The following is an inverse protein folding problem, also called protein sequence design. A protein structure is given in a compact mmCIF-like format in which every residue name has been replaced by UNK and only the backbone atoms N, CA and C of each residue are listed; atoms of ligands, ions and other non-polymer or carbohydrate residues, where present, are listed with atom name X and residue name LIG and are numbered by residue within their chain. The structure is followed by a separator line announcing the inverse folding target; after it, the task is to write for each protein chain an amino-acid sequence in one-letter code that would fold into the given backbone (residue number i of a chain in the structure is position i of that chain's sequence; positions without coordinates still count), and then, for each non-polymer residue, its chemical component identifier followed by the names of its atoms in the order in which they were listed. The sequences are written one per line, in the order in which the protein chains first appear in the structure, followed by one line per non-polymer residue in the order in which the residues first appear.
data_IF_867508481028
#
_entry.id   IF_867508481028
#
_cell.length_a   1.000
_cell.length_b   1.000
_cell.length_c   1.000
_cell.angle_alpha   90.00
_cell.angle_beta   90.00
_cell.angle_gamma   90.00
#
_symmetry.space_group_name_H-M   'P 1'
#
loop_
_entity.id
_entity.type
_entity.pdbx_description
1 polymer ?
#
# COMPACT_ATOMS: atom_id res chain seq x y z
N UNK A 1 -6.62 9.84 13.12
CA UNK A 1 -5.18 9.26 13.70
C UNK A 1 -4.19 9.50 12.59
N UNK A 2 -3.39 10.53 12.20
CA UNK A 2 -2.84 10.39 11.34
C UNK A 2 -2.14 9.41 11.08
N UNK A 3 -1.63 9.31 9.67
CA UNK A 3 -1.52 7.92 9.05
C UNK A 3 0.04 8.33 9.03
N UNK A 4 1.20 7.43 9.46
CA UNK A 4 2.53 8.09 9.71
C UNK A 4 3.67 7.18 8.77
N UNK A 5 4.02 7.78 7.59
CA UNK A 5 5.06 6.87 6.98
C UNK A 5 6.14 6.99 7.90
N UNK A 6 6.03 7.26 8.99
CA UNK A 6 7.44 7.80 9.39
C UNK A 6 7.92 6.06 10.41
N UNK A 7 9.23 6.09 10.53
CA UNK A 7 9.33 5.28 11.71
C UNK A 7 8.97 5.07 12.69
N UNK A 8 8.40 5.84 13.65
CA UNK A 8 7.63 6.42 14.76
C UNK A 8 6.28 5.45 14.16
N UNK A 9 5.53 5.33 13.51
CA UNK A 9 4.33 5.09 12.66
C UNK A 9 4.72 3.89 12.46
N UNK A 10 6.03 3.37 12.46
CA UNK A 10 6.03 1.76 12.02
C UNK A 10 5.72 1.14 13.61
N UNK A 11 6.81 1.23 14.38
CA UNK A 11 6.74 0.85 15.52
C UNK A 11 5.33 0.88 16.23
N UNK A 12 4.73 1.94 16.54
CA UNK A 12 3.72 2.02 16.79
C UNK A 12 2.29 0.98 16.15
N UNK A 13 2.25 0.69 14.56
CA UNK A 13 1.68 -0.21 13.93
C UNK A 13 1.80 -1.43 14.43
N UNK A 14 3.42 -1.84 14.60
CA UNK A 14 4.35 -3.61 14.96
C UNK A 14 3.75 -3.48 16.54
N UNK A 15 3.42 -2.24 17.39
CA UNK A 15 2.96 -2.83 18.27
C UNK A 15 1.40 -2.58 18.92
N UNK A 16 0.61 -2.43 17.54
CA UNK A 16 -0.89 -2.52 17.91
C UNK A 16 -1.02 -3.99 17.57
N UNK A 17 -1.58 -4.82 18.82
CA UNK A 17 -2.68 -5.93 18.23
C UNK A 17 -3.86 -5.90 17.61
N UNK A 18 -3.38 -6.62 16.37
CA UNK A 18 -4.34 -7.06 15.19
C UNK A 18 -5.48 -7.63 16.07
N UNK A 19 -7.09 -6.80 15.84
CA UNK A 19 -7.85 -7.55 16.46
C UNK A 19 -8.62 -8.11 15.46
N UNK A 20 -7.96 -8.47 14.09
CA UNK A 20 -9.27 -8.85 13.47
C UNK A 20 -8.07 -9.32 11.83
N UNK A 21 -7.76 -10.49 12.83
CA UNK A 21 -6.88 -11.23 11.71
C UNK A 21 -7.17 -11.76 9.60
N UNK A 22 -8.68 -11.52 9.85
CA UNK A 22 -9.57 -11.56 8.72
C UNK A 22 -9.48 -10.43 7.85
N UNK A 23 -9.18 -9.18 8.50
CA UNK A 23 -9.21 -7.85 7.88
C UNK A 23 -7.35 -7.29 7.83
N UNK A 24 -6.67 -8.52 8.28
CA UNK A 24 -5.40 -7.81 8.03
C UNK A 24 -4.44 -8.04 6.42
N UNK A 25 -5.00 -7.87 5.38
CA UNK A 25 -4.72 -7.31 4.37
C UNK A 25 -4.04 -6.24 3.86
N UNK A 26 -2.65 -6.44 2.80
CA UNK A 26 -2.50 -5.15 2.30
C UNK A 26 -3.36 -4.79 1.17
N UNK A 27 -3.12 -3.23 0.94
CA UNK A 27 -3.48 -2.86 -0.30
C UNK A 27 -2.33 -2.31 -0.89
N UNK A 28 -2.47 -2.61 -2.27
CA UNK A 28 -1.12 -2.13 -3.30
C UNK A 28 -1.78 -1.65 -4.27
N UNK A 29 -1.11 -0.34 -4.38
CA UNK A 29 -1.21 0.59 -5.54
C UNK A 29 -0.38 0.21 -6.35
N UNK A 30 -0.91 0.17 -8.00
CA UNK A 30 0.05 0.19 -9.12
C UNK A 30 -0.47 1.57 -9.85
N UNK A 31 1.08 1.82 -10.10
CA UNK A 31 0.54 3.01 -11.58
C UNK A 31 1.71 3.47 -11.80
N UNK A 32 1.77 4.11 -13.04
CA UNK A 32 2.84 4.58 -14.41
C UNK A 32 4.28 5.02 -13.22
N UNK A 33 5.18 4.50 -13.58
CA UNK A 33 6.33 4.84 -12.83
C UNK A 33 6.74 6.43 -12.93
N UNK A 34 7.10 6.84 -11.78
CA UNK A 34 7.15 8.68 -12.13
C UNK A 34 6.14 9.20 -11.98
N UNK A 35 5.09 8.78 -11.80
CA UNK A 35 3.70 9.55 -11.48
C UNK A 35 3.79 9.73 -9.80
N UNK A 36 2.31 10.33 -9.42
CA UNK A 36 1.99 10.99 -8.15
C UNK A 36 1.32 9.21 -6.98
N UNK A 37 2.10 8.20 -7.76
CA UNK A 37 1.65 7.09 -6.69
C UNK A 37 2.02 6.95 -5.38
N UNK A 38 3.02 7.54 -5.01
CA UNK A 38 3.78 7.82 -3.91
C UNK A 38 3.02 8.94 -2.99
N UNK A 39 2.49 10.18 -3.28
CA UNK A 39 1.74 10.35 -2.98
C UNK A 39 0.27 10.20 -2.22
N UNK A 40 -0.01 9.37 -3.15
CA UNK A 40 -1.40 9.00 -2.58
C UNK A 40 -1.42 7.86 -1.60
N UNK A 41 -0.48 7.13 -1.21
CA UNK A 41 -0.11 6.12 -0.15
C UNK A 41 -0.22 6.68 1.23
N UNK A 42 0.24 7.64 1.42
CA UNK A 42 0.00 7.84 3.24
C UNK A 42 -1.55 8.84 3.04
N UNK A 43 -2.20 9.58 1.71
CA UNK A 43 -3.71 9.34 2.10
C UNK A 43 -4.70 9.04 1.47
N UNK A 44 -4.42 7.55 0.95
CA UNK A 44 -5.56 6.20 1.16
C UNK A 44 -5.12 5.33 2.83
N UNK A 45 -3.50 5.48 2.96
CA UNK A 45 -3.67 5.04 4.83
C UNK A 45 -4.55 6.23 5.70
N UNK A 46 -4.42 7.70 5.80
CA UNK A 46 -5.00 7.99 6.30
C UNK A 46 -6.27 8.38 6.01
N UNK A 47 -6.86 8.37 5.37
CA UNK A 47 -8.31 7.74 5.14
C UNK A 47 -9.04 6.85 5.54
N UNK A 48 -8.17 5.69 5.23
CA UNK A 48 -8.76 3.89 6.32
C UNK A 48 -8.69 4.44 7.24
N UNK A 49 -7.52 4.70 8.40
CA UNK A 49 -7.52 5.31 9.62
C UNK A 49 -8.97 6.40 10.25
N UNK A 50 -9.17 6.85 8.95
CA UNK A 50 -10.67 7.12 9.40
C UNK A 50 -11.73 6.93 9.79
N UNK A 51 -12.10 5.83 8.69
CA UNK A 51 -13.15 5.11 8.55
C UNK A 51 -13.47 3.23 8.69
N UNK A 52 -11.88 2.60 8.48
CA UNK A 52 -11.88 1.41 9.02
C UNK A 52 -12.12 1.28 10.15
N UNK A 53 -13.34 1.78 10.71
CA UNK A 53 -13.42 1.06 12.28
C UNK A 53 -13.26 -0.52 12.33
N UNK A 54 -13.62 -0.94 11.40
CA UNK A 54 -13.91 -3.07 12.03
C UNK A 54 -12.32 -3.41 11.76
N UNK A 55 -11.02 -2.34 11.60
CA UNK A 55 -9.47 -2.93 11.61
C UNK A 55 -9.00 -1.91 12.48
N UNK A 56 -9.96 -0.88 13.74
CA UNK A 56 -9.50 0.21 14.70
C UNK A 56 -8.71 1.31 14.08
N UNK A 57 -8.52 1.53 12.40
CA UNK A 57 -7.95 2.11 12.06
C UNK A 57 -6.19 2.08 12.04
N UNK A 58 -5.53 1.31 11.43
CA UNK A 58 -4.08 0.89 11.98
C UNK A 58 -3.52 0.88 11.01
N UNK A 59 -3.68 1.30 9.75
CA UNK A 59 -3.07 0.96 8.61
C UNK A 59 -1.79 2.08 8.15
N UNK A 60 -0.66 1.10 8.05
CA UNK A 60 0.93 1.83 7.97
C UNK A 60 0.68 2.16 6.05
N UNK A 61 1.08 3.76 5.97
CA UNK A 61 1.81 4.02 5.17
C UNK A 61 3.01 3.40 4.33
N UNK A 62 3.00 2.57 3.91
CA UNK A 62 4.50 1.44 3.80
C UNK A 62 5.11 2.55 2.26
N UNK A 63 5.69 3.58 2.37
CA UNK A 63 6.52 4.52 1.47
C UNK A 63 7.75 4.03 1.03
N UNK A 64 8.12 4.03 -0.02
CA UNK A 64 9.52 3.76 -0.60
C UNK A 64 10.88 3.53 0.60
N UNK A 65 10.47 4.97 1.16
CA UNK A 65 11.60 6.06 2.13
C UNK A 65 11.11 4.89 3.42
N UNK A 66 10.43 5.08 3.59
CA UNK A 66 10.15 3.58 5.27
C UNK A 66 10.85 2.83 5.12
N UNK A 67 10.42 1.92 3.69
CA UNK A 67 10.62 0.56 3.66
C UNK A 67 12.26 0.74 3.20
N UNK A 68 12.72 1.36 2.69
CA UNK A 68 14.16 1.42 2.77
C UNK A 68 14.91 1.70 4.08
N UNK A 69 14.76 2.40 5.19
CA UNK A 69 14.87 2.66 6.18
C UNK A 69 14.70 1.65 6.85
N UNK A 70 13.68 0.80 7.02
CA UNK A 70 13.41 -0.46 7.86
C UNK A 70 14.12 -1.40 6.91
N UNK A 71 15.08 -1.47 5.80
CA UNK A 71 15.62 -2.36 5.27
C UNK A 71 17.13 -1.80 5.36
N UNK A 72 17.38 -1.04 5.86
CA UNK A 72 18.61 -0.29 6.06
C UNK A 72 19.26 -0.82 7.59
N UNK A 73 18.37 -1.05 8.31
CA UNK A 73 18.20 -1.22 10.35
C UNK A 73 17.71 -2.84 10.36
N UNK A 74 18.82 -3.29 10.92
CA UNK A 74 18.66 -4.71 11.41
C UNK A 74 18.41 -4.80 12.78
N UNK A 75 17.75 -3.88 13.03
CA UNK A 75 17.09 -3.90 14.42
C UNK A 75 15.45 -3.50 13.87
N UNK A 76 15.91 -2.68 13.30
CA UNK A 76 14.24 -2.61 12.66
C UNK A 76 13.43 -4.12 11.70
N UNK A 77 14.27 -4.65 10.91
CA UNK A 77 14.39 -6.15 10.37
C UNK A 77 14.27 -6.95 11.41
N UNK A 78 14.46 -7.52 13.02
CA UNK A 78 14.53 -8.42 13.67
C UNK A 78 12.95 -7.90 14.02
N UNK A 79 12.72 -7.07 14.39
CA UNK A 79 11.37 -6.22 14.96
C UNK A 79 10.02 -7.00 13.92
N UNK A 80 10.35 -7.18 12.72
CA UNK A 80 9.62 -8.13 11.78
C UNK A 80 9.80 -9.20 11.82
N UNK A 81 10.74 -9.79 12.68
CA UNK A 81 11.20 -11.34 12.49
C UNK A 81 11.65 -12.18 11.62
N UNK A 82 12.59 -10.93 11.07
CA UNK A 82 13.62 -11.57 9.96
C UNK A 82 14.67 -11.87 10.67
N UNK A 83 15.47 -13.12 9.85
CA UNK A 83 16.44 -13.29 10.78
C UNK A 83 17.43 -12.92 9.58
N UNK A 84 18.48 -11.80 10.25
CA UNK A 84 19.70 -10.63 10.08
C UNK A 84 20.76 -11.86 10.89
N UNK A 85 21.67 -12.47 9.48
CA UNK A 85 22.78 -12.82 9.96
C UNK A 85 23.62 -12.04 10.10
N UNK A 86 24.38 -13.08 11.53
CA UNK A 86 25.29 -12.15 12.86
C UNK A 86 26.73 -11.57 12.22
N UNK A 87 26.32 -12.14 11.42
CA UNK A 87 27.92 -11.81 9.93
C UNK A 87 27.24 -11.85 8.82
N UNK A 88 28.14 -11.13 8.07
CA UNK A 88 28.36 -11.16 6.74
C UNK A 88 27.41 -10.45 5.48
N UNK A 89 27.98 -9.47 5.40
CA UNK A 89 27.87 -8.50 4.13
C UNK A 89 26.35 -7.92 3.86
N UNK A 90 26.04 -6.26 2.98
CA UNK A 90 24.88 -5.98 2.98
C UNK A 90 24.84 -6.57 1.80
N UNK A 91 23.27 -7.99 2.65
CA UNK A 91 22.25 -8.25 1.73
C UNK A 91 22.40 -7.02 0.76
N UNK A 92 22.15 -7.65 -0.80
CA UNK A 92 21.63 -6.55 -1.95
C UNK A 92 20.57 -5.82 -1.62
N UNK A 93 20.77 -4.39 -1.23
CA UNK A 93 19.76 -3.35 -0.69
C UNK A 93 18.39 -3.71 -1.44
N UNK A 94 18.12 -4.44 -2.89
CA UNK A 94 16.78 -5.09 -3.74
C UNK A 94 16.46 -5.96 -2.48
N UNK A 95 17.05 -7.41 -2.34
CA UNK A 95 16.93 -8.10 -1.54
C UNK A 95 16.42 -7.91 -0.14
N UNK A 96 17.03 -7.00 0.72
CA UNK A 96 16.43 -6.99 2.20
C UNK A 96 15.54 -5.92 2.25
N UNK A 97 15.29 -5.26 0.74
CA UNK A 97 14.27 -4.38 0.73
C UNK A 97 12.85 -5.54 0.36
N UNK A 98 13.03 -6.56 -0.37
CA UNK A 98 11.99 -7.42 -1.00
C UNK A 98 11.77 -8.54 0.74
N UNK A 99 12.81 -8.71 1.77
CA UNK A 99 11.95 -9.25 2.88
C UNK A 99 11.61 -8.76 4.21
N UNK A 100 12.07 -7.28 3.68
CA UNK A 100 11.33 -6.47 3.90
C UNK A 100 9.61 -6.29 3.99
N UNK A 101 9.55 -6.15 2.71
CA UNK A 101 8.07 -6.17 2.01
C UNK A 101 7.69 -7.23 2.35
N UNK A 102 7.92 -8.45 2.25
CA UNK A 102 6.88 -9.55 2.47
C UNK A 102 6.84 -9.55 3.58
N UNK A 103 7.71 -9.42 4.81
CA UNK A 103 7.06 -9.15 6.34
C UNK A 103 6.16 -8.20 6.25
N UNK A 104 5.94 -7.00 5.78
CA UNK A 104 4.96 -6.31 6.13
C UNK A 104 3.93 -6.48 5.22
N UNK A 105 4.03 -7.36 4.53
CA UNK A 105 2.57 -7.78 3.76
C UNK A 105 2.31 -8.87 4.42
N UNK A 106 2.73 -9.98 5.05
CA UNK A 106 2.18 -10.54 5.73
C UNK A 106 1.52 -10.40 7.05
N UNK A 107 1.99 -8.87 7.83
CA UNK A 107 1.34 -8.97 8.66
C UNK A 107 0.36 -7.99 8.42
N UNK A 108 0.07 -7.11 7.62
CA UNK A 108 -1.64 -6.56 6.06
C UNK A 108 -1.84 -5.21 7.60
N UNK A 109 -2.70 -4.82 6.78
CA UNK A 109 -3.05 -3.48 7.02
C UNK A 109 -1.75 -2.19 6.83
N UNK A 110 -1.62 -2.42 5.49
CA UNK A 110 -0.36 -1.66 5.09
C UNK A 110 -1.33 -1.10 3.68
N UNK A 111 -0.81 0.55 3.38
CA UNK A 111 -0.90 0.90 2.11
C UNK A 111 0.39 0.83 1.52
N UNK A 112 0.62 0.69 0.49
CA UNK A 112 1.75 0.43 -0.56
C UNK A 112 1.70 0.82 -2.03
N UNK A 113 3.23 1.21 -2.64
CA UNK A 113 2.91 1.44 -4.25
C UNK A 113 3.56 -0.48 -4.48
N UNK A 114 3.14 -0.60 -5.88
CA UNK A 114 3.27 -1.90 -6.58
C UNK A 114 5.14 -1.35 -7.86
N UNK A 115 5.91 -2.01 -7.28
CA UNK A 115 7.41 -0.96 -7.88
C UNK A 115 8.06 -0.61 -7.06
N UNK A 116 9.41 -0.83 -7.42
CA UNK A 116 9.89 -1.18 -9.00
C UNK A 116 10.97 -2.67 -8.17
N UNK A 117 10.88 -3.83 -9.10
CA UNK A 117 11.49 -4.78 -8.06
C UNK A 117 10.81 -6.08 -7.68
N UNK A 118 9.52 -5.64 -7.11
CA UNK A 118 8.76 -6.58 -6.42
C UNK A 118 7.27 -7.32 -7.98
N UNK A 119 7.11 -8.19 -8.00
CA UNK A 119 5.88 -8.49 -8.76
C UNK A 119 4.63 -8.60 -8.03
N UNK A 120 4.10 -7.57 -8.20
CA UNK A 120 2.63 -7.14 -8.13
C UNK A 120 1.78 -8.40 -8.38
N UNK A 121 1.65 -9.49 -8.36
CA UNK A 121 1.06 -10.41 -8.44
C UNK A 121 1.32 -11.70 -7.50
N UNK A 122 2.68 -11.27 -7.09
CA UNK A 122 3.00 -12.41 -5.89
C UNK A 122 2.16 -12.80 -4.37
N UNK A 123 1.28 -11.33 -3.90
CA UNK A 123 0.46 -11.40 -2.64
C UNK A 123 -0.70 -11.89 -3.13
N UNK A 124 -0.70 -12.76 -3.30
CA UNK A 124 -2.15 -13.41 -3.63
C UNK A 124 -3.65 -12.57 -2.25
N UNK A 125 -3.56 -12.18 -1.05
CA UNK A 125 -4.45 -11.76 -0.62
C UNK A 125 -3.97 -10.09 -0.46
N UNK A 126 -3.48 -9.82 -1.25
CA UNK A 126 -3.35 -8.01 -0.76
C UNK A 126 -5.09 -7.55 -2.24
N UNK A 127 -5.45 -6.73 -1.60
CA UNK A 127 -6.52 -5.27 -2.34
C UNK A 127 -5.49 -4.69 -3.46
N UNK A 128 -5.88 -4.63 -4.78
CA UNK A 128 -4.99 -4.60 -5.66
C UNK A 128 -5.76 -2.79 -6.62
N UNK A 129 -5.48 -1.58 -6.41
CA UNK A 129 -5.82 -0.07 -6.86
C UNK A 129 -4.99 -0.18 -7.96
N UNK A 130 -5.18 0.47 -8.67
CA UNK A 130 -4.26 1.11 -10.12
C UNK A 130 -4.89 2.41 -10.36
N UNK A 131 -3.68 3.57 -10.81
CA UNK A 131 -4.14 4.40 -11.30
C UNK A 131 -2.99 4.72 -12.44
N UNK A 132 -3.56 5.14 -13.80
CA UNK A 132 -2.68 4.92 -14.96
C UNK A 132 -2.62 3.67 -15.60
N UNK A 133 -1.96 3.36 -16.68
CA UNK A 133 -1.77 2.60 -17.45
C UNK A 133 -0.65 1.35 -17.26
N UNK A 134 -0.82 0.56 -16.18
CA UNK A 134 0.15 -0.73 -15.51
C UNK A 134 0.27 -1.43 -16.66
N UNK A 135 1.97 -1.15 -17.55
CA UNK A 135 1.98 -2.31 -18.45
C UNK A 135 1.09 -3.66 -18.75
N UNK A 136 0.20 -4.42 -17.78
CA UNK A 136 0.22 -5.33 -17.20
C UNK A 136 -1.65 -5.21 -17.42
N UNK A 137 -2.08 -3.85 -17.49
CA UNK A 137 -3.34 -4.19 -17.50
C UNK A 137 -4.04 -2.64 -18.23
N UNK A 138 -4.93 -3.11 -18.98
CA UNK A 138 -5.82 -2.37 -20.60
C UNK A 138 -6.16 -1.06 -19.94
N UNK A 139 -6.70 -1.17 -18.55
CA UNK A 139 -7.63 0.22 -17.98
C UNK A 139 -6.80 0.63 -17.40
N UNK A 140 -7.03 2.13 -17.71
CA UNK A 140 -6.17 3.35 -17.16
C UNK A 140 -6.21 3.59 -15.74
N UNK A 141 -7.91 3.13 -15.06
CA UNK A 141 -7.58 3.17 -13.46
C UNK A 141 -8.83 1.53 -13.54
N UNK A 142 -8.23 1.04 -12.39
CA UNK A 142 -8.99 -0.23 -12.27
C UNK A 142 -8.61 -0.71 -10.28
N UNK A 143 -10.03 -1.24 -10.34
CA UNK A 143 -9.35 -1.74 -8.55
C UNK A 143 -10.32 -3.64 -8.70
N UNK A 144 -9.08 -4.10 -8.50
CA UNK A 144 -9.31 -5.65 -8.48
C UNK A 144 -9.57 -6.28 -7.12
N UNK A 145 -10.74 -6.43 -6.89
CA UNK A 145 -11.25 -7.12 -5.76
C UNK A 145 -11.39 -8.51 -5.82
N UNK A 146 -11.25 -9.52 -5.24
CA UNK A 146 -11.08 -11.44 -4.99
C UNK A 146 -12.41 -10.95 -4.03
N UNK A 147 -13.69 -11.43 -4.88
CA UNK A 147 -14.76 -11.99 -4.49
C UNK A 147 -14.98 -12.80 -3.58
N UNK A 148 -14.68 -13.53 -3.64
CA UNK A 148 -14.21 -14.93 -2.69
C UNK A 148 -13.75 -14.24 -1.40
N UNK A 149 -12.99 -13.19 -1.12
CA UNK A 149 -12.58 -12.91 0.07
C UNK A 149 -13.20 -11.39 0.54
N UNK A 150 -14.19 -11.00 -0.17
CA UNK A 150 -15.03 -10.10 0.23
C UNK A 150 -16.13 -10.52 1.32
N UNK A 151 -16.14 -10.11 2.94
CA UNK A 151 -16.81 -10.45 3.85
C UNK A 151 -17.72 -8.87 4.14
N UNK A 152 -18.77 -8.98 4.45
CA UNK A 152 -20.36 -8.22 4.68
C UNK A 152 -19.00 -7.17 5.66
N UNK A 153 -17.93 -7.42 6.44
CA UNK A 153 -17.56 -6.02 7.15
C UNK A 153 -15.92 -6.14 6.86
N UNK A 154 -15.81 -6.28 5.56
CA UNK A 154 -14.12 -6.26 4.75
C UNK A 154 -14.11 -5.14 4.55
N UNK A 155 -13.05 -4.34 4.44
CA UNK A 155 -12.05 -3.07 4.37
C UNK A 155 -12.36 -2.88 2.50
N UNK A 156 -12.82 -3.93 2.03
CA UNK A 156 -12.90 -3.86 0.31
C UNK A 156 -13.92 -2.44 -0.41
N UNK A 157 -15.17 -2.32 0.61
CA UNK A 157 -16.03 -1.56 -0.13
C UNK A 157 -15.78 0.17 0.80
N UNK A 158 -14.83 0.16 1.89
CA UNK A 158 -14.36 1.33 2.51
C UNK A 158 -13.16 1.96 1.08
N UNK A 159 -12.28 0.52 0.78
CA UNK A 159 -11.29 1.00 -0.19
C UNK A 159 -11.95 1.13 -1.57
N UNK A 160 -12.88 0.98 -1.92
CA UNK A 160 -13.83 1.40 -2.69
C UNK A 160 -14.15 2.68 -2.84
N UNK A 161 -14.66 2.73 -1.93
CA UNK A 161 -15.27 4.51 -1.74
C UNK A 161 -13.96 5.41 -1.57
N UNK A 162 -12.68 5.45 -0.64
CA UNK A 162 -11.68 5.74 -0.31
C UNK A 162 -11.04 6.32 -1.66
N UNK A 163 -11.06 4.93 -2.71
CA UNK A 163 -10.61 5.25 -3.76
C UNK A 163 -11.42 6.05 -5.53
N UNK A 164 -12.56 6.01 -4.96
CA UNK A 164 -13.39 6.66 -5.79
C UNK A 164 -13.57 8.03 -5.46
N UNK A 165 -13.35 8.24 -4.05
CA UNK A 165 -13.30 9.93 -3.72
C UNK A 165 -12.32 10.54 -4.27
N UNK A 166 -11.09 9.56 -3.84
CA UNK A 166 -10.01 10.56 -4.12
C UNK A 166 -9.73 11.11 -5.64
N UNK A 167 -10.10 9.77 -6.43
CA UNK A 167 -10.19 9.95 -7.98
C UNK A 167 -10.94 11.32 -8.22
N UNK A 168 -12.22 11.33 -7.51
CA UNK A 168 -12.88 12.39 -7.82
C UNK A 168 -12.24 13.79 -7.20
N UNK A 169 -11.73 13.19 -6.15
CA UNK A 169 -11.20 15.00 -5.40
C UNK A 169 -9.68 15.46 -6.55
N UNK A 170 -9.34 14.85 -6.80
CA UNK A 170 -7.70 14.73 -7.81
C UNK A 170 -7.91 14.96 -8.64
N UNK A 171 -9.50 14.67 -9.68
CA UNK A 171 -9.87 14.90 -10.66
C UNK A 171 -10.23 16.21 -10.82
N UNK A 172 -10.59 16.76 -9.53
CA UNK A 172 -10.85 18.50 -9.73
C UNK A 172 -10.15 19.35 -9.47
N UNK A 173 -9.10 19.20 -8.68
CA UNK A 173 -8.01 20.11 -8.44
C UNK A 173 -6.60 19.47 -9.16
N UNK A 174 -6.66 18.97 -9.84
CA UNK A 174 -5.27 18.78 -11.17
C UNK A 174 -5.56 18.67 -12.52
N UNK A 175 -5.35 19.66 -13.04
CA UNK A 175 -5.33 20.01 -14.58
C UNK A 175 -4.54 18.78 -15.38
N UNK A 176 -3.75 18.14 -14.93
CA UNK A 176 -2.99 16.88 -15.55
C UNK A 176 -3.69 15.27 -15.44
N UNK A 177 -5.08 15.14 -14.59
CA UNK A 177 -5.81 14.16 -14.19
C UNK A 177 -7.05 14.88 -15.29
N UNK A 178 -7.40 16.27 -15.68
CA UNK A 178 -8.24 16.58 -16.60
C UNK A 178 -8.00 16.10 -18.00
N UNK A 179 -6.68 16.26 -18.71
CA UNK A 179 -6.60 15.55 -19.91
C UNK A 179 -6.54 14.13 -19.67
N UNK A 180 -6.79 13.46 -18.47
CA UNK A 180 -6.43 12.11 -18.05
C UNK A 180 -8.24 11.93 -18.75
N UNK A 181 -9.61 12.94 -18.28
CA UNK A 181 -10.88 12.67 -18.40
C UNK A 181 -10.99 12.65 -20.13
N UNK A 182 -10.32 13.70 -20.93
CA UNK A 182 -10.37 13.97 -22.36
C UNK A 182 -9.55 12.76 -23.03
N UNK A 183 -8.91 12.21 -22.79
CA UNK A 183 -8.61 10.66 -23.00
C UNK A 183 -9.05 9.78 -22.97
N UNK A 184 -9.70 9.75 -21.51
CA UNK A 184 -11.32 8.42 -21.41
C UNK A 184 -12.28 9.06 -21.91
N UNK A 185 -12.54 10.10 -22.32
CA UNK A 185 -13.54 10.24 -23.46
C UNK A 185 -13.33 9.89 -24.72
N UNK A 186 -12.03 9.46 -24.98
CA UNK A 186 -11.98 9.24 -26.22
C UNK A 186 -12.20 10.35 -27.54
N UNK A 187 -12.14 12.00 -26.34
CA UNK A 187 -11.68 13.01 -27.48
C UNK A 187 -10.21 13.71 -28.26
#
# INVERSE_FOLDING_TARGET
MTASSSLSGFHQWLLSETTNPACARPLMVHGDTGGPHDSIIPALAEYLNEYDDACDGRWLAATSDLISTIAADSANQRLLGLKVGVDEVPADGAAATREVFDALCARGHIVMAAGSGMPATDVTEAFHVGIGCSADLAERCHMTINPDRIERNCAAHIIGDVFLEWLNCSLRDNSEIRTMEEDLRGE
#
